data_IF_761394519578
#
_entry.id   IF_761394519578
#
_cell.length_a   1.000
_cell.length_b   1.000
_cell.length_c   1.000
_cell.angle_alpha   90.00
_cell.angle_beta   90.00
_cell.angle_gamma   90.00
#
_symmetry.space_group_name_H-M   'P 1'
#
loop_
_entity.id
_entity.type
_entity.pdbx_description
1 polymer ?
#
# COMPACT_ATOMS: atom_id res chain seq x y z
N UNK A 1 -27.89 15.06 36.61
CA UNK A 1 -27.94 13.65 35.54
C UNK A 1 -26.73 13.68 34.96
N UNK A 2 -25.87 12.81 35.03
CA UNK A 2 -24.37 12.10 34.04
C UNK A 2 -24.83 11.94 32.84
N UNK A 3 -25.01 12.38 31.10
CA UNK A 3 -25.06 12.07 30.31
C UNK A 3 -24.33 10.44 30.29
N UNK A 4 -25.17 9.38 30.83
CA UNK A 4 -24.67 8.21 30.25
C UNK A 4 -24.15 8.01 28.99
N UNK A 5 -23.11 6.97 28.65
CA UNK A 5 -22.40 6.85 27.08
C UNK A 5 -22.92 6.85 26.65
N UNK A 6 -23.47 7.49 25.40
CA UNK A 6 -23.87 7.66 24.01
C UNK A 6 -22.47 7.40 23.78
N UNK A 7 -22.22 5.77 23.67
CA UNK A 7 -20.49 6.09 22.86
C UNK A 7 -20.49 6.50 21.93
N UNK A 8 -19.01 7.16 21.64
CA UNK A 8 -19.18 8.70 21.12
C UNK A 8 -19.45 8.34 19.77
N UNK A 9 -20.62 8.96 19.45
CA UNK A 9 -21.60 8.42 17.92
C UNK A 9 -20.61 8.72 16.83
N UNK A 10 -20.19 10.13 16.96
CA UNK A 10 -18.81 10.78 16.04
C UNK A 10 -17.83 9.57 16.17
N UNK A 11 -17.27 8.95 16.88
CA UNK A 11 -15.99 7.91 16.87
C UNK A 11 -16.38 7.02 16.45
N UNK A 12 -18.02 6.15 16.70
CA UNK A 12 -18.25 4.76 15.71
C UNK A 12 -18.42 5.17 14.15
N UNK A 13 -19.16 6.49 13.75
CA UNK A 13 -18.54 6.73 12.65
C UNK A 13 -17.61 7.03 11.91
N UNK A 14 -16.34 7.36 12.85
CA UNK A 14 -14.93 7.53 12.00
C UNK A 14 -14.63 6.14 12.07
N UNK A 15 -15.17 5.44 13.08
CA UNK A 15 -14.04 3.83 12.73
C UNK A 15 -15.14 3.26 11.68
N UNK A 16 -16.04 3.36 11.22
CA UNK A 16 -16.83 3.01 10.18
C UNK A 16 -15.97 3.15 8.72
N UNK A 17 -15.87 4.82 8.56
CA UNK A 17 -15.52 5.31 7.58
C UNK A 17 -13.60 4.81 7.51
N UNK A 18 -13.06 4.28 8.30
CA UNK A 18 -11.89 3.93 8.23
C UNK A 18 -11.75 2.67 7.92
N UNK A 19 -12.83 1.99 8.40
CA UNK A 19 -12.33 0.30 7.74
C UNK A 19 -13.32 0.63 6.24
N UNK A 20 -13.78 1.19 5.84
CA UNK A 20 -14.41 1.52 4.36
C UNK A 20 -13.11 1.54 3.51
N UNK A 21 -12.25 2.67 4.37
CA UNK A 21 -11.01 2.84 3.87
C UNK A 21 -9.50 1.78 3.47
N UNK A 22 -10.00 1.23 4.74
CA UNK A 22 -9.09 0.07 5.03
C UNK A 22 -9.30 -1.06 3.95
N UNK A 23 -10.62 -1.53 3.52
CA UNK A 23 -10.76 -2.48 2.20
C UNK A 23 -10.43 -1.77 1.36
N UNK A 24 -10.54 -0.53 1.10
CA UNK A 24 -10.44 0.41 -0.35
C UNK A 24 -8.73 0.03 -0.44
N UNK A 25 -7.82 0.35 0.60
CA UNK A 25 -6.67 -0.29 0.16
C UNK A 25 -6.15 -1.59 0.07
N UNK A 26 -6.87 -2.39 0.59
CA UNK A 26 -7.03 -3.69 0.14
C UNK A 26 -6.73 -3.99 -0.61
N UNK A 27 -7.78 -3.62 -1.36
CA UNK A 27 -8.34 -3.71 -3.17
C UNK A 27 -6.85 -3.25 -3.97
N UNK A 28 -6.97 -2.06 -3.68
CA UNK A 28 -5.05 -1.49 -3.97
C UNK A 28 -4.11 -2.25 -4.00
N UNK A 29 -4.43 -2.84 -2.80
CA UNK A 29 -2.84 -3.80 -2.69
C UNK A 29 -2.84 -4.79 -3.81
N UNK A 30 -4.05 -5.73 -3.90
CA UNK A 30 -4.25 -6.95 -4.52
C UNK A 30 -4.60 -6.78 -5.93
N UNK A 31 -4.59 -5.55 -6.46
CA UNK A 31 -5.05 -4.83 -7.72
C UNK A 31 -3.11 -4.44 -7.90
N UNK A 32 -2.44 -4.14 -7.13
CA UNK A 32 -1.09 -3.84 -7.37
C UNK A 32 -0.27 -5.17 -7.53
N UNK A 33 -0.75 -6.60 -6.60
CA UNK A 33 0.02 -7.85 -6.69
C UNK A 33 -0.79 -8.74 -8.22
N UNK A 34 -1.69 -8.10 -8.94
CA UNK A 34 -1.83 -8.48 -10.04
C UNK A 34 -0.97 -8.05 -10.90
N UNK A 35 -0.89 -6.70 -11.08
CA UNK A 35 0.28 -5.93 -12.33
C UNK A 35 1.64 -6.15 -11.88
N UNK A 36 1.96 -6.84 -10.68
CA UNK A 36 3.47 -7.38 -10.45
C UNK A 36 3.58 -8.36 -10.75
N UNK A 37 2.79 -9.24 -10.56
CA UNK A 37 2.39 -10.84 -11.44
C UNK A 37 2.49 -10.65 -12.86
N UNK A 38 2.19 -9.78 -13.15
CA UNK A 38 1.96 -9.34 -14.89
C UNK A 38 3.39 -9.06 -15.16
N UNK A 39 3.78 -8.53 -14.81
CA UNK A 39 5.47 -7.40 -14.69
C UNK A 39 6.28 -8.30 -14.85
N UNK A 40 6.27 -9.45 -13.73
CA UNK A 40 6.83 -10.58 -13.07
C UNK A 40 7.31 -11.89 -14.48
N UNK A 41 6.12 -11.95 -14.90
CA UNK A 41 5.80 -13.39 -16.13
C UNK A 41 6.20 -12.46 -17.52
N UNK A 42 6.35 -11.02 -17.77
CA UNK A 42 6.52 -10.42 -19.02
C UNK A 42 8.01 -10.46 -18.54
N UNK A 43 8.74 -10.53 -17.86
CA UNK A 43 10.26 -10.25 -17.60
C UNK A 43 10.84 -11.42 -17.37
N UNK A 44 10.04 -12.59 -17.30
CA UNK A 44 10.65 -13.75 -17.14
C UNK A 44 10.57 -14.18 -18.62
N UNK A 45 9.41 -14.11 -19.83
CA UNK A 45 9.92 -14.51 -20.75
C UNK A 45 10.83 -13.31 -21.28
N UNK A 46 11.12 -12.54 -21.10
CA UNK A 46 12.46 -11.86 -21.88
C UNK A 46 14.24 -12.13 -21.17
N UNK A 47 13.74 -13.04 -20.06
CA UNK A 47 14.94 -13.24 -19.25
C UNK A 47 15.61 -12.48 -18.48
N UNK A 48 15.03 -11.39 -18.33
CA UNK A 48 15.34 -10.28 -17.03
C UNK A 48 14.80 -10.66 -16.18
N UNK A 49 15.58 -9.87 -14.76
CA UNK A 49 15.83 -10.03 -13.36
C UNK A 49 14.67 -9.32 -13.21
N UNK A 50 13.38 -9.85 -12.07
CA UNK A 50 12.34 -9.71 -11.50
C UNK A 50 12.87 -7.89 -10.63
N UNK A 51 13.67 -8.57 -9.74
CA UNK A 51 14.25 -7.04 -8.77
C UNK A 51 14.70 -6.80 -9.65
N UNK A 52 14.62 -4.79 -9.34
CA UNK A 52 15.58 -4.06 -9.64
C UNK A 52 15.03 -2.43 -8.66
N UNK A 53 16.39 -2.85 -7.95
CA UNK A 53 16.59 -1.43 -7.26
C UNK A 53 16.69 -0.18 -7.77
N UNK A 54 17.35 -0.06 -9.16
CA UNK A 54 17.09 1.44 -9.32
C UNK A 54 15.26 1.98 -9.77
N UNK A 55 14.76 1.13 -9.76
CA UNK A 55 13.15 1.02 -10.22
C UNK A 55 12.17 1.26 -8.94
N UNK A 56 13.11 0.46 -7.97
CA UNK A 56 12.07 0.83 -6.82
C UNK A 56 12.65 2.15 -5.83
N UNK A 57 13.87 2.69 -6.31
CA UNK A 57 14.83 4.26 -5.75
C UNK A 57 13.80 5.29 -6.50
N UNK A 58 13.47 4.79 -7.82
CA UNK A 58 12.93 5.76 -9.20
C UNK A 58 10.78 6.07 -7.90
N UNK A 59 10.64 4.54 -8.31
CA UNK A 59 8.82 4.58 -7.59
C UNK A 59 8.92 5.88 -5.97
N UNK A 60 10.36 5.25 -5.21
CA UNK A 60 9.88 5.91 -3.64
C UNK A 60 10.38 7.58 -4.27
N UNK A 61 10.99 7.97 -4.86
CA UNK A 61 10.96 9.70 -5.46
C UNK A 61 10.06 10.15 -5.96
N UNK A 62 9.38 9.55 -6.98
CA UNK A 62 7.97 9.82 -8.22
C UNK A 62 6.92 9.96 -6.87
N UNK A 63 7.00 9.00 -6.21
CA UNK A 63 5.80 9.01 -4.37
C UNK A 63 6.00 10.40 -3.69
N UNK A 64 7.09 10.50 -3.16
CA UNK A 64 7.72 12.20 -2.80
C UNK A 64 6.88 13.47 -3.17
N UNK A 65 7.28 13.23 -4.68
CA UNK A 65 6.71 14.37 -5.82
C UNK A 65 5.17 14.31 -5.78
N UNK A 66 4.58 13.12 -5.98
CA UNK A 66 3.49 13.39 -5.76
C UNK A 66 2.63 13.56 -4.68
N UNK A 67 3.13 13.54 -3.34
CA UNK A 67 2.47 13.41 -2.21
C UNK A 67 2.17 14.74 -1.75
N UNK A 68 1.03 14.86 -1.37
CA UNK A 68 0.22 16.41 -1.79
C UNK A 68 -0.11 16.02 0.26
N UNK A 69 0.23 14.94 0.66
CA UNK A 69 -0.59 14.73 1.90
C UNK A 69 0.30 15.07 3.33
N UNK A 70 -0.45 14.35 4.35
CA UNK A 70 0.24 14.39 6.12
C UNK A 70 1.35 13.69 6.04
N UNK A 71 1.58 12.66 4.56
CA UNK A 71 2.68 11.65 5.05
C UNK A 71 3.81 12.12 4.85
N UNK A 72 4.83 11.75 5.86
CA UNK A 72 6.38 12.37 5.96
C UNK A 72 6.90 11.45 5.12
N UNK A 73 8.26 12.17 4.59
CA UNK A 73 9.28 11.33 3.41
C UNK A 73 9.51 10.18 4.18
N UNK A 74 9.64 10.03 5.24
CA UNK A 74 9.85 8.78 6.30
C UNK A 74 9.16 7.65 6.21
N UNK A 75 7.55 8.36 6.56
CA UNK A 75 6.27 7.32 6.40
C UNK A 75 6.86 6.58 5.14
N UNK A 76 6.43 7.48 4.36
CA UNK A 76 6.18 7.29 2.73
C UNK A 76 7.39 5.83 2.34
N UNK A 77 8.71 6.22 2.81
CA UNK A 77 9.75 5.14 2.70
C UNK A 77 9.43 3.93 3.17
N UNK A 78 8.86 3.99 4.67
CA UNK A 78 8.78 3.32 5.30
C UNK A 78 7.46 1.96 5.17
N UNK A 79 6.38 2.87 4.51
CA UNK A 79 5.04 2.08 3.99
C UNK A 79 5.80 1.84 2.97
N UNK A 80 6.50 2.15 1.43
CA UNK A 80 6.68 1.70 0.13
C UNK A 80 7.55 0.48 0.40
N UNK A 81 8.68 0.35 1.24
CA UNK A 81 9.49 -1.04 1.20
C UNK A 81 8.72 -1.65 2.28
N UNK A 82 7.94 -1.81 3.13
CA UNK A 82 6.97 -2.87 3.52
C UNK A 82 6.07 -3.27 2.43
N UNK A 83 5.54 -2.39 1.32
CA UNK A 83 4.42 -3.11 0.45
C UNK A 83 5.59 -3.64 -0.52
N UNK A 84 6.59 -3.07 -0.80
CA UNK A 84 7.44 -4.02 -1.81
C UNK A 84 7.80 -5.09 -1.59
N UNK A 85 8.52 -5.78 -0.29
CA UNK A 85 9.13 -6.90 0.58
C UNK A 85 7.50 -7.77 0.30
N UNK A 86 6.46 -7.09 1.08
CA UNK A 86 5.49 -8.06 0.97
C UNK A 86 4.60 -8.76 -0.05
N UNK A 87 5.00 -7.60 -1.08
CA UNK A 87 4.53 -8.04 -2.13
C UNK A 87 5.38 -9.17 -3.14
N UNK A 88 6.30 -9.23 -2.95
CA UNK A 88 7.62 -9.88 -3.27
C UNK A 88 7.55 -11.33 -2.55
N UNK A 89 7.00 -11.54 -1.03
CA UNK A 89 6.52 -12.56 -0.83
C UNK A 89 5.45 -13.04 -0.87
N UNK A 90 4.36 -12.29 -0.97
CA UNK A 90 2.91 -12.92 -1.45
C UNK A 90 3.08 -13.80 -3.07
N UNK A 91 4.08 -13.21 -3.92
CA UNK A 91 4.08 -13.19 -5.36
C UNK A 91 4.97 -15.02 -5.30
N UNK A 92 5.88 -15.04 -4.44
CA UNK A 92 6.39 -16.48 -4.25
C UNK A 92 5.31 -17.37 -3.32
N UNK A 93 4.06 -17.23 -3.06
CA UNK A 93 3.22 -18.07 -2.49
C UNK A 93 2.46 -18.82 -3.73
N UNK A 94 2.09 -17.94 -4.55
CA UNK A 94 0.65 -18.21 -5.80
C UNK A 94 1.60 -18.94 -6.78
#
# INVERSE_FOLDING_TARGET
MAAEPTMDAALVRLRELLADNDVALLDLVNRRLELVGQIKERKAELDVAFVDPDREAWLLDHLRRANSGRLSDEGLRELLTTLLDLTKRELARS
#
